data_IF_760648749552
#
_entry.id   IF_760648749552
#
_cell.length_a   1.000
_cell.length_b   1.000
_cell.length_c   1.000
_cell.angle_alpha   90.00
_cell.angle_beta   90.00
_cell.angle_gamma   90.00
#
_symmetry.space_group_name_H-M   'P 1'
#
loop_
_entity.id
_entity.type
_entity.pdbx_description
1 polymer ?
#
# COMPACT_ATOMS: atom_id res chain seq x y z
N UNK A 1 -7.18 9.68 57.17
CA UNK A 1 -7.65 8.31 56.78
C UNK A 1 -8.39 8.39 55.26
N UNK A 2 -9.28 10.16 55.83
CA UNK A 2 -9.69 10.03 54.20
C UNK A 2 -9.27 10.33 52.93
N UNK A 3 -8.05 10.94 53.10
CA UNK A 3 -7.17 11.37 52.09
C UNK A 3 -6.65 9.89 51.04
N UNK A 4 -6.09 9.09 51.56
CA UNK A 4 -5.86 7.80 51.51
C UNK A 4 -6.84 6.62 51.21
N UNK A 5 -8.44 7.08 51.05
CA UNK A 5 -9.13 6.41 50.66
C UNK A 5 -9.64 6.86 49.15
N UNK A 6 -9.50 8.38 49.01
CA UNK A 6 -9.56 9.18 47.85
C UNK A 6 -8.74 8.90 46.97
N UNK A 7 -7.30 8.44 47.24
CA UNK A 7 -6.01 8.16 46.40
C UNK A 7 -6.53 6.45 45.95
N UNK A 8 -7.08 5.47 46.88
CA UNK A 8 -7.70 4.30 46.48
C UNK A 8 -8.07 4.38 45.29
N UNK A 9 -9.12 5.25 45.76
CA UNK A 9 -10.36 5.41 44.10
C UNK A 9 -9.85 5.37 43.41
N UNK A 10 -9.69 6.71 43.44
CA UNK A 10 -8.98 7.38 42.06
C UNK A 10 -7.83 6.40 40.95
N UNK A 11 -6.89 5.78 42.05
CA UNK A 11 -6.16 4.09 41.52
C UNK A 11 -6.45 3.32 40.64
N UNK A 12 -7.92 2.56 41.85
CA UNK A 12 -8.92 1.30 40.90
C UNK A 12 -9.65 1.83 40.34
N UNK A 13 -9.78 3.60 39.79
CA UNK A 13 -10.69 3.91 38.66
C UNK A 13 -9.87 3.55 37.46
N UNK A 14 -8.52 4.16 37.24
CA UNK A 14 -7.59 4.01 36.06
C UNK A 14 -7.49 2.45 35.81
N UNK A 15 -7.24 1.41 36.91
CA UNK A 15 -7.32 0.22 36.17
C UNK A 15 -8.76 -0.23 35.34
N UNK A 16 -9.66 -0.03 35.67
CA UNK A 16 -11.17 0.00 34.82
C UNK A 16 -10.97 0.57 34.21
N UNK A 17 -10.75 1.33 33.28
CA UNK A 17 -10.37 2.03 31.41
C UNK A 17 -9.32 1.54 30.94
N UNK A 18 -9.09 -0.03 30.94
CA UNK A 18 -8.09 -0.63 30.17
C UNK A 18 -9.00 -0.85 28.70
N UNK A 19 -8.38 0.35 28.12
CA UNK A 19 -8.99 0.45 27.12
C UNK A 19 -8.50 -0.47 25.61
N UNK A 20 -9.08 -0.96 24.92
CA UNK A 20 -8.88 -1.97 24.12
C UNK A 20 -7.66 -1.29 23.22
N UNK A 21 -6.85 -2.28 22.94
CA UNK A 21 -5.73 -2.21 22.49
C UNK A 21 -6.08 -1.89 20.49
N UNK A 22 -5.85 -0.52 20.74
CA UNK A 22 -6.30 0.27 19.22
C UNK A 22 -5.66 -0.18 18.27
N UNK A 23 -4.27 -1.22 18.34
CA UNK A 23 -3.61 -1.58 17.62
C UNK A 23 -3.55 -2.87 16.88
N UNK A 24 -4.48 -3.66 17.82
CA UNK A 24 -4.73 -4.84 17.19
C UNK A 24 -5.54 -5.09 16.09
N UNK A 25 -5.35 -5.89 14.85
CA UNK A 25 -6.62 -6.05 13.68
C UNK A 25 -7.72 -6.44 14.17
N UNK A 26 -8.72 -5.76 13.68
CA UNK A 26 -10.23 -6.55 13.72
C UNK A 26 -10.15 -7.92 13.77
N UNK A 27 -10.69 -8.53 15.02
CA UNK A 27 -10.58 -10.34 14.99
C UNK A 27 -11.24 -11.15 13.94
N UNK A 28 -12.05 -9.80 12.29
CA UNK A 28 -12.27 -10.34 11.30
C UNK A 28 -11.44 -10.66 9.88
N UNK A 29 -10.41 -9.94 10.46
CA UNK A 29 -9.28 -9.64 9.76
C UNK A 29 -8.41 -11.17 9.29
N UNK A 30 -8.16 -11.53 8.37
CA UNK A 30 -6.95 -12.66 8.42
C UNK A 30 -5.83 -12.42 8.67
N UNK A 31 -5.36 -13.37 9.31
CA UNK A 31 -4.15 -12.90 9.68
C UNK A 31 -2.76 -13.51 8.87
N UNK A 32 -2.01 -12.15 8.47
CA UNK A 32 -1.18 -12.22 7.35
C UNK A 32 -0.30 -13.53 7.23
N UNK A 33 0.27 -14.12 8.60
CA UNK A 33 0.91 -16.05 8.20
C UNK A 33 -0.24 -16.61 7.52
N UNK A 34 -1.53 -16.53 7.39
CA UNK A 34 -2.43 -17.56 6.54
C UNK A 34 -2.44 -16.50 5.28
N UNK A 35 -2.62 -15.57 4.91
CA UNK A 35 -2.42 -15.04 3.60
C UNK A 35 -0.68 -14.79 2.40
N UNK A 36 0.29 -15.75 3.83
CA UNK A 36 1.55 -15.49 3.16
C UNK A 36 1.38 -17.30 2.63
N UNK A 37 0.63 -17.99 3.41
CA UNK A 37 0.37 -19.69 2.45
C UNK A 37 -0.56 -19.41 1.16
N UNK A 38 -1.62 -18.55 1.26
CA UNK A 38 -2.53 -18.47 -0.21
C UNK A 38 -1.47 -18.57 -1.17
N UNK A 39 -1.84 -19.65 -2.00
CA UNK A 39 -1.07 -20.04 -3.10
C UNK A 39 -2.33 -19.02 -4.60
N UNK A 40 -2.07 -17.76 -4.35
CA UNK A 40 -2.27 -17.18 -5.66
C UNK A 40 -2.53 -17.13 -7.04
N UNK A 41 -3.73 -18.17 -7.23
CA UNK A 41 -3.61 -18.64 -8.46
C UNK A 41 -4.36 -18.40 -9.37
N UNK A 42 -4.68 -17.17 -9.20
CA UNK A 42 -5.44 -15.77 -9.83
C UNK A 42 -4.35 -14.74 -10.48
N UNK A 43 -3.89 -15.01 -11.33
CA UNK A 43 -2.71 -14.05 -11.96
C UNK A 43 -4.01 -12.62 -12.68
N UNK A 44 -3.66 -11.58 -12.01
CA UNK A 44 -4.26 -10.07 -12.04
C UNK A 44 -3.99 -9.78 -14.12
N UNK A 45 -4.58 -9.24 -14.58
CA UNK A 45 -4.25 -8.58 -15.66
C UNK A 45 -3.35 -7.09 -15.00
N UNK A 46 -2.23 -7.37 -16.18
CA UNK A 46 -1.17 -6.06 -15.35
C UNK A 46 -1.69 -4.38 -15.92
N UNK A 47 -2.91 -4.75 -17.02
CA UNK A 47 -3.46 -3.31 -17.52
C UNK A 47 -4.68 -3.28 -17.18
N UNK A 48 -5.47 -4.47 -16.54
CA UNK A 48 -6.92 -3.80 -16.01
C UNK A 48 -7.13 -4.57 -15.08
N UNK A 49 -6.41 -5.46 -13.95
CA UNK A 49 -6.55 -5.77 -12.75
C UNK A 49 -7.68 -6.79 -12.73
N UNK A 50 -8.24 -7.03 -13.76
CA UNK A 50 -9.13 -8.22 -13.85
C UNK A 50 -8.86 -9.69 -13.32
N UNK A 51 -9.28 -10.67 -12.60
CA UNK A 51 -8.85 -11.93 -12.80
C UNK A 51 -8.58 -12.63 -14.48
N UNK A 52 -7.89 -13.28 -14.15
CA UNK A 52 -6.95 -13.96 -15.60
C UNK A 52 -6.67 -15.40 -15.00
N UNK A 53 -6.90 -16.33 -16.24
CA UNK A 53 -6.41 -17.50 -15.61
C UNK A 53 -4.76 -17.76 -15.97
N UNK A 54 -4.26 -18.76 -15.57
CA UNK A 54 -2.33 -18.46 -15.61
C UNK A 54 -1.85 -18.99 -17.38
N UNK A 55 -3.26 -19.53 -18.08
CA UNK A 55 -3.06 -19.32 -19.57
C UNK A 55 -2.68 -18.29 -20.49
N UNK A 56 -3.97 -17.91 -20.36
CA UNK A 56 -4.38 -16.02 -20.63
C UNK A 56 -3.37 -15.29 -20.06
N UNK A 57 -2.89 -15.49 -18.47
CA UNK A 57 -1.35 -14.52 -18.62
C UNK A 57 0.00 -14.72 -19.07
N UNK A 58 0.16 -15.98 -19.37
CA UNK A 58 1.35 -16.47 -20.55
C UNK A 58 0.88 -16.04 -21.82
N UNK A 59 0.07 -16.30 -22.30
CA UNK A 59 -0.34 -15.62 -23.75
C UNK A 59 -0.42 -14.13 -23.65
N UNK A 60 -0.85 -13.45 -22.56
CA UNK A 60 -0.68 -12.17 -22.42
C UNK A 60 0.64 -11.28 -22.44
N UNK A 61 1.50 -12.32 -21.46
CA UNK A 61 3.21 -11.74 -21.48
C UNK A 61 3.81 -12.49 -22.88
N UNK A 62 3.74 -13.34 -23.22
CA UNK A 62 4.55 -13.25 -24.60
C UNK A 62 3.64 -12.28 -25.78
N UNK A 63 2.94 -11.86 -25.76
CA UNK A 63 2.37 -10.94 -26.56
C UNK A 63 3.13 -9.59 -26.35
N UNK A 64 3.09 -9.30 -24.80
CA UNK A 64 3.80 -8.22 -24.16
C UNK A 64 5.27 -8.30 -25.13
N UNK A 65 6.09 -9.37 -24.81
CA UNK A 65 7.53 -9.67 -24.85
C UNK A 65 7.96 -9.99 -26.51
N UNK A 66 6.64 -9.71 -27.20
CA UNK A 66 7.05 -9.79 -28.86
C UNK A 66 7.22 -8.10 -29.36
N UNK A 67 6.78 -7.16 -28.61
CA UNK A 67 6.23 -5.86 -28.83
C UNK A 67 8.23 -5.63 -29.12
N UNK A 68 8.75 -5.33 -29.89
CA UNK A 68 9.93 -4.63 -30.70
C UNK A 68 10.48 -3.32 -30.13
N UNK A 69 9.17 -2.66 -29.62
CA UNK A 69 8.91 -1.43 -29.32
C UNK A 69 9.02 -0.92 -28.23
N UNK A 70 9.18 -0.26 -27.17
CA UNK A 70 8.71 -0.17 -25.93
C UNK A 70 7.68 0.53 -25.89
N UNK A 71 6.46 0.82 -25.25
CA UNK A 71 4.96 1.23 -25.57
C UNK A 71 5.43 3.32 -25.83
N UNK A 72 5.06 4.22 -26.67
CA UNK A 72 4.91 5.34 -27.13
C UNK A 72 4.32 5.98 -25.79
N UNK A 73 4.98 6.38 -25.15
CA UNK A 73 4.29 7.27 -24.09
C UNK A 73 3.18 8.22 -24.69
N UNK A 74 2.40 8.66 -23.95
CA UNK A 74 1.37 9.71 -25.08
C UNK A 74 2.31 11.18 -25.16
N UNK A 75 2.15 11.99 -25.77
CA UNK A 75 2.74 12.95 -26.39
C UNK A 75 2.82 14.08 -25.20
N UNK A 76 1.66 14.01 -24.69
CA UNK A 76 1.29 15.34 -23.85
C UNK A 76 1.98 14.89 -22.50
N UNK A 77 2.11 13.65 -21.98
CA UNK A 77 3.13 12.59 -20.92
C UNK A 77 4.95 13.48 -20.92
N UNK A 78 5.04 12.86 -22.33
CA UNK A 78 6.24 12.89 -22.26
C UNK A 78 6.55 14.46 -22.38
N UNK A 79 5.79 15.69 -22.65
CA UNK A 79 6.08 16.87 -22.35
C UNK A 79 6.02 17.54 -21.28
N UNK A 80 5.03 16.63 -20.51
CA UNK A 80 4.85 17.00 -18.62
C UNK A 80 6.66 16.67 -18.35
N UNK A 81 6.75 15.18 -18.54
CA UNK A 81 7.96 15.07 -17.84
C UNK A 81 8.99 15.79 -17.84
N UNK A 82 9.33 15.80 -19.50
CA UNK A 82 10.57 17.54 -19.72
C UNK A 82 10.15 18.07 -18.89
N UNK A 83 9.33 18.81 -18.94
CA UNK A 83 9.38 19.91 -18.11
C UNK A 83 9.21 19.98 -16.68
N UNK A 84 8.91 18.95 -16.01
CA UNK A 84 9.41 18.20 -14.89
C UNK A 84 11.07 18.18 -14.59
N UNK A 85 11.54 17.56 -15.85
CA UNK A 85 12.56 17.45 -15.37
C UNK A 85 13.53 18.71 -15.53
N UNK A 86 13.34 19.87 -16.40
CA UNK A 86 13.41 20.88 -16.61
C UNK A 86 13.89 21.88 -14.88
N UNK A 87 12.50 21.90 -14.64
CA UNK A 87 11.73 22.35 -13.20
C UNK A 87 12.83 21.52 -12.26
N UNK A 88 13.45 20.44 -12.50
CA UNK A 88 14.23 19.76 -11.39
C UNK A 88 15.69 20.70 -11.35
N UNK A 89 16.06 20.58 -12.67
CA UNK A 89 17.48 20.89 -13.26
C UNK A 89 17.32 22.75 -12.54
N UNK A 90 16.86 23.51 -12.43
CA UNK A 90 16.31 25.04 -12.16
C UNK A 90 16.47 24.73 -10.34
N UNK A 91 15.80 23.87 -10.08
CA UNK A 91 15.42 23.69 -8.51
C UNK A 91 17.20 23.06 -7.85
N UNK A 92 17.94 22.45 -8.18
CA UNK A 92 19.44 21.59 -8.53
C UNK A 92 20.11 23.19 -8.43
N UNK A 93 20.25 23.56 -9.47
CA UNK A 93 21.18 25.03 -9.67
C UNK A 93 20.97 26.20 -8.65
N UNK A 94 19.39 26.48 -8.43
CA UNK A 94 19.15 27.99 -7.82
C UNK A 94 18.71 27.26 -6.43
N UNK A 95 19.74 26.90 -5.67
CA UNK A 95 19.16 26.44 -4.20
C UNK A 95 18.36 27.51 -3.41
N UNK A 96 18.19 28.69 -3.82
CA UNK A 96 17.39 29.76 -3.61
C UNK A 96 15.80 30.54 -3.72
#
# INVERSE_FOLDING_TARGET
>A
MEKTIVLSLWLGINFIVAKPVLSLPPPEDVPEEILRTEIITEARSPIDGKPLTAAEYAELQAQMAQRSTPPALDPEIQHIIFLLRVRSLFRTLTPF
#
